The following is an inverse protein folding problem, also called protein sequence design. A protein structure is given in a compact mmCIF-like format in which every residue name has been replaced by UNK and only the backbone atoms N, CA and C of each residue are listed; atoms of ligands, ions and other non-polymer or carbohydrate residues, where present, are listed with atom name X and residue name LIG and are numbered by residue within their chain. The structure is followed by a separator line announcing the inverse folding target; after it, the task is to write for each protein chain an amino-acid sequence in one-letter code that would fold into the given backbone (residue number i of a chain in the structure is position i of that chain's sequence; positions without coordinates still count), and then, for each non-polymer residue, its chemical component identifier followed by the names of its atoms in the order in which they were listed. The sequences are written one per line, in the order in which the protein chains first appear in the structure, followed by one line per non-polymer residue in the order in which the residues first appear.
data_IF_149048299090
#
_entry.id   IF_149048299090
#
_cell.length_a   1.000
_cell.length_b   1.000
_cell.length_c   1.000
_cell.angle_alpha   90.00
_cell.angle_beta   90.00
_cell.angle_gamma   90.00
#
_symmetry.space_group_name_H-M   'P 1'
#
loop_
_entity.id
_entity.type
_entity.pdbx_description
1 polymer ?
#
# COMPACT_ATOMS: atom_id res chain seq x y z
N UNK A 1 -80.19 22.17 8.22
CA UNK A 1 -81.63 22.34 7.99
C UNK A 1 -81.31 22.77 9.86
N UNK A 2 -82.34 23.59 10.21
CA UNK A 2 -82.73 23.45 12.29
C UNK A 2 -83.37 22.65 12.73
N UNK A 3 -83.04 22.04 13.39
CA UNK A 3 -84.30 21.56 14.22
C UNK A 3 -85.99 21.73 14.43
N UNK A 4 -86.20 23.02 14.88
CA UNK A 4 -87.16 23.55 14.71
C UNK A 4 -88.05 23.99 13.73
N UNK A 5 -87.10 23.57 12.38
CA UNK A 5 -87.73 23.24 11.30
C UNK A 5 -87.88 22.02 10.72
N UNK A 6 -86.93 21.04 11.23
CA UNK A 6 -87.36 19.62 10.89
C UNK A 6 -88.46 19.54 11.41
N UNK A 7 -88.53 19.46 12.76
CA UNK A 7 -90.17 19.33 13.47
C UNK A 7 -91.59 19.48 12.34
N UNK A 8 -91.03 20.99 12.42
CA UNK A 8 -92.70 21.35 11.15
C UNK A 8 -92.89 20.40 9.86
N UNK A 9 -91.49 20.09 9.40
CA UNK A 9 -91.80 19.09 8.00
C UNK A 9 -92.21 17.69 8.56
N UNK A 10 -91.67 16.87 9.64
CA UNK A 10 -91.98 15.87 10.10
C UNK A 10 -93.17 15.57 10.95
N UNK A 11 -93.86 16.43 11.50
CA UNK A 11 -94.96 16.72 12.18
C UNK A 11 -95.94 15.31 12.34
N UNK A 12 -96.48 15.19 11.06
CA UNK A 12 -97.74 14.43 10.37
C UNK A 12 -96.59 13.09 10.12
N UNK A 13 -95.99 12.60 9.96
CA UNK A 13 -94.87 11.69 9.32
C UNK A 13 -95.02 10.24 10.58
N UNK A 14 -96.00 8.99 10.38
CA UNK A 14 -95.74 7.76 11.29
C UNK A 14 -94.37 7.91 11.71
N UNK A 15 -93.17 7.83 10.99
CA UNK A 15 -91.89 7.05 11.31
C UNK A 15 -91.55 8.66 12.14
N UNK A 16 -92.28 9.92 12.59
CA UNK A 16 -91.66 10.29 13.40
C UNK A 16 -92.57 10.93 14.70
N UNK A 17 -93.51 10.11 15.00
CA UNK A 17 -94.67 9.72 15.86
C UNK A 17 -93.88 8.47 16.53
N UNK A 18 -93.25 7.94 16.01
CA UNK A 18 -93.02 6.30 16.30
C UNK A 18 -92.23 6.33 17.32
N UNK A 19 -91.50 7.06 17.49
CA UNK A 19 -89.84 7.78 18.90
C UNK A 19 -90.93 8.48 19.68
N UNK A 20 -91.40 7.95 20.90
CA UNK A 20 -92.26 8.74 21.87
C UNK A 20 -91.42 9.88 22.27
N UNK A 21 -89.94 10.18 22.81
CA UNK A 21 -89.01 10.89 23.44
C UNK A 21 -88.95 11.80 22.23
N UNK A 22 -89.57 13.50 22.58
CA UNK A 22 -88.59 14.38 21.88
C UNK A 22 -87.27 14.81 21.95
N UNK A 23 -86.63 14.61 23.04
CA UNK A 23 -85.21 14.05 23.03
C UNK A 23 -84.66 13.56 22.27
N UNK A 24 -85.09 12.21 22.01
CA UNK A 24 -84.47 10.85 21.21
C UNK A 24 -84.73 11.63 19.88
N UNK A 25 -85.96 12.03 19.55
CA UNK A 25 -85.51 13.12 17.95
C UNK A 25 -84.87 13.61 17.85
N UNK A 26 -84.96 14.67 18.57
CA UNK A 26 -83.63 15.37 18.48
C UNK A 26 -82.50 15.35 18.68
N UNK A 27 -81.71 14.27 19.52
CA UNK A 27 -80.47 13.91 19.10
C UNK A 27 -80.32 12.61 17.82
N UNK A 28 -81.05 12.04 17.48
CA UNK A 28 -81.19 11.32 16.10
C UNK A 28 -80.88 12.24 15.21
N UNK A 29 -81.78 13.27 14.68
CA UNK A 29 -81.61 14.42 14.26
C UNK A 29 -80.10 14.90 14.24
N UNK A 30 -79.88 15.05 15.28
CA UNK A 30 -78.48 15.93 15.32
C UNK A 30 -77.36 15.17 15.18
N UNK A 31 -77.23 13.39 15.75
CA UNK A 31 -76.23 12.83 14.62
C UNK A 31 -76.56 12.16 13.21
N UNK A 32 -77.61 11.97 12.52
CA UNK A 32 -77.66 12.30 11.01
C UNK A 32 -77.53 13.07 10.62
N UNK A 33 -77.54 14.56 10.89
CA UNK A 33 -76.91 15.85 10.59
C UNK A 33 -75.81 15.91 10.68
N UNK A 34 -75.32 15.50 11.46
CA UNK A 34 -73.43 14.78 11.75
C UNK A 34 -73.13 14.19 10.83
N UNK A 35 -73.72 13.26 10.13
CA UNK A 35 -72.93 11.79 9.84
C UNK A 35 -72.90 12.45 8.20
N UNK A 36 -73.99 13.06 7.88
CA UNK A 36 -74.49 13.36 6.36
C UNK A 36 -73.04 15.16 6.14
N UNK A 37 -72.79 15.80 7.09
CA UNK A 37 -72.11 16.77 7.25
C UNK A 37 -70.68 16.19 7.24
N UNK A 38 -70.19 14.67 7.78
CA UNK A 38 -69.27 14.09 7.76
C UNK A 38 -69.05 13.50 6.57
N UNK A 39 -69.88 12.96 6.07
CA UNK A 39 -70.33 12.09 4.78
C UNK A 39 -69.98 13.01 3.23
N UNK A 40 -70.46 14.41 3.18
CA UNK A 40 -70.14 15.41 2.40
C UNK A 40 -68.97 15.69 2.80
N UNK A 41 -68.20 16.32 3.19
CA UNK A 41 -66.83 16.69 3.95
C UNK A 41 -66.32 15.14 3.52
N UNK A 42 -66.04 14.19 3.27
CA UNK A 42 -65.36 13.01 3.32
C UNK A 42 -65.34 12.88 1.55
N UNK A 43 -66.28 13.44 1.03
CA UNK A 43 -66.81 13.56 -0.19
C UNK A 43 -65.89 14.71 -1.01
N UNK A 44 -65.96 15.52 -0.52
CA UNK A 44 -64.77 16.71 -1.24
C UNK A 44 -63.43 16.43 -1.15
N UNK A 45 -63.18 15.71 -0.07
CA UNK A 45 -61.91 15.15 0.22
C UNK A 45 -61.45 14.06 -0.66
N UNK A 46 -62.22 13.72 -1.09
CA UNK A 46 -62.00 12.23 -2.24
C UNK A 46 -61.51 12.91 -3.28
N UNK A 47 -62.69 14.02 -3.86
CA UNK A 47 -62.76 14.45 -5.19
C UNK A 47 -61.39 15.48 -5.22
N UNK A 48 -61.05 16.31 -4.14
CA UNK A 48 -59.79 16.75 -4.10
C UNK A 48 -58.62 15.79 -4.63
N UNK A 49 -58.47 14.84 -3.72
CA UNK A 49 -57.71 13.84 -3.59
C UNK A 49 -57.22 13.09 -4.79
N UNK A 50 -58.57 13.11 -5.62
CA UNK A 50 -58.37 12.71 -7.05
C UNK A 50 -58.08 13.35 -8.04
N UNK A 51 -58.92 14.41 -8.08
CA UNK A 51 -57.88 15.49 -8.75
C UNK A 51 -56.45 16.07 -8.53
N UNK A 52 -55.79 16.33 -7.64
CA UNK A 52 -54.53 16.02 -7.11
C UNK A 52 -53.64 15.07 -7.70
N UNK A 53 -53.90 14.08 -7.56
CA UNK A 53 -53.84 12.51 -7.95
C UNK A 53 -53.60 12.62 -9.77
N UNK A 54 -54.55 13.00 -10.30
CA UNK A 54 -54.97 13.49 -12.18
C UNK A 54 -53.45 14.57 -12.47
N UNK A 55 -53.13 15.40 -11.52
CA UNK A 55 -52.37 16.37 -11.39
C UNK A 55 -51.46 16.14 -11.43
N UNK A 56 -50.51 15.09 -10.44
CA UNK A 56 -49.53 14.36 -10.63
C UNK A 56 -49.44 13.34 -12.28
N UNK A 57 -50.32 13.13 -12.37
CA UNK A 57 -50.26 11.62 -13.64
C UNK A 57 -50.12 12.70 -14.63
N UNK A 58 -50.52 14.09 -14.74
CA UNK A 58 -50.12 14.53 -16.10
C UNK A 58 -49.06 15.22 -15.76
N UNK A 59 -48.16 15.75 -14.44
CA UNK A 59 -46.59 16.07 -14.90
C UNK A 59 -45.80 14.88 -14.85
N UNK A 60 -46.32 13.47 -14.96
CA UNK A 60 -45.12 12.31 -14.96
C UNK A 60 -45.53 12.27 -15.91
N UNK A 61 -46.44 12.32 -17.00
CA UNK A 61 -47.10 12.24 -18.63
C UNK A 61 -45.98 13.47 -19.35
N UNK A 62 -45.37 14.67 -18.84
CA UNK A 62 -45.21 15.61 -19.40
C UNK A 62 -43.38 15.61 -19.14
N UNK A 63 -43.19 15.21 -20.30
CA UNK A 63 -41.43 14.98 -20.21
C UNK A 63 -40.65 15.95 -19.96
N UNK A 64 -41.18 17.07 -20.47
CA UNK A 64 -40.69 19.08 -20.58
C UNK A 64 -40.26 19.23 -18.93
N UNK A 65 -41.08 18.65 -18.04
CA UNK A 65 -40.56 18.61 -16.58
C UNK A 65 -39.82 17.99 -15.95
N UNK A 66 -38.50 18.78 -15.90
CA UNK A 66 -37.30 18.45 -15.00
C UNK A 66 -37.16 18.98 -13.40
N UNK A 67 -35.73 18.37 -12.75
CA UNK A 67 -35.72 18.48 -11.65
C UNK A 67 -35.62 20.45 -11.51
N UNK A 68 -35.12 20.88 -12.07
CA UNK A 68 -34.69 22.43 -12.39
C UNK A 68 -35.86 23.28 -12.73
N UNK A 69 -37.16 22.95 -13.23
CA UNK A 69 -38.41 23.10 -13.99
C UNK A 69 -38.67 24.17 -12.27
N UNK A 70 -39.05 25.23 -12.86
CA UNK A 70 -39.96 26.43 -12.18
C UNK A 70 -41.42 27.17 -12.28
N UNK A 71 -41.55 26.86 -11.09
CA UNK A 71 -43.06 26.83 -11.20
C UNK A 71 -43.96 27.83 -11.96
N UNK A 72 -43.08 28.85 -11.91
CA UNK A 72 -43.90 29.87 -13.41
C UNK A 72 -43.75 29.41 -14.49
N UNK A 73 -42.51 28.44 -15.48
CA UNK A 73 -43.18 27.41 -16.52
C UNK A 73 -44.31 26.90 -16.85
N UNK A 74 -44.61 26.05 -15.43
CA UNK A 74 -45.32 24.98 -15.40
C UNK A 74 -46.80 25.86 -14.99
N UNK A 75 -46.58 26.83 -14.35
CA UNK A 75 -48.10 27.39 -14.12
C UNK A 75 -48.63 28.33 -15.40
N UNK A 76 -48.08 28.36 -16.19
CA UNK A 76 -48.12 29.29 -17.76
C UNK A 76 -48.59 28.21 -18.83
N UNK A 77 -48.54 26.94 -18.92
CA UNK A 77 -48.83 25.90 -19.33
C UNK A 77 -49.91 25.06 -18.54
N UNK A 78 -50.23 25.14 -17.32
CA UNK A 78 -51.70 24.46 -16.96
C UNK A 78 -52.65 25.33 -16.37
N UNK A 79 -52.89 26.92 -17.03
CA UNK A 79 -53.29 28.03 -16.51
C UNK A 79 -54.62 27.79 -17.26
N UNK A 80 -54.72 27.05 -18.71
CA UNK A 80 -56.22 26.89 -19.10
C UNK A 80 -56.09 25.45 -18.89
N UNK A 81 -56.07 24.62 -17.80
CA UNK A 81 -56.18 23.28 -17.71
C UNK A 81 -57.62 23.06 -16.77
N UNK A 82 -58.73 22.44 -16.89
CA UNK A 82 -60.08 22.46 -16.08
C UNK A 82 -59.81 22.17 -14.57
N UNK A 83 -58.16 20.98 -14.83
CA UNK A 83 -58.11 20.94 -13.34
C UNK A 83 -57.51 22.07 -12.32
N UNK A 84 -56.65 23.10 -13.08
CA UNK A 84 -55.94 24.50 -11.84
C UNK A 84 -57.52 25.21 -11.75
N UNK A 85 -58.41 25.25 -12.76
CA UNK A 85 -59.97 25.80 -12.10
C UNK A 85 -60.98 25.11 -10.70
N UNK A 86 -60.61 23.72 -11.05
CA UNK A 86 -61.02 22.96 -9.77
C UNK A 86 -60.54 22.83 -8.31
N UNK A 87 -58.75 22.79 -8.77
CA UNK A 87 -57.84 22.98 -7.55
C UNK A 87 -57.45 24.21 -6.58
N UNK A 88 -57.47 24.31 -5.53
CA UNK A 88 -56.69 25.30 -5.02
C UNK A 88 -55.37 25.47 -5.44
N UNK A 89 -55.04 26.60 -5.42
CA UNK A 89 -53.69 27.06 -5.88
C UNK A 89 -52.33 26.60 -4.79
N UNK A 90 -53.01 26.78 -3.65
CA UNK A 90 -51.80 25.70 -2.63
C UNK A 90 -52.08 24.61 -2.91
N UNK A 91 -53.04 23.50 -3.43
CA UNK A 91 -53.18 22.03 -3.65
C UNK A 91 -52.26 22.04 -4.80
N UNK A 92 -52.02 22.67 -5.84
CA UNK A 92 -51.51 22.12 -7.02
C UNK A 92 -49.85 22.60 -6.79
N UNK A 93 -49.46 23.84 -5.68
CA UNK A 93 -47.64 23.96 -5.61
C UNK A 93 -47.80 22.95 -4.68
N UNK A 94 -48.44 22.03 -4.18
CA UNK A 94 -48.26 20.98 -2.90
C UNK A 94 -47.96 20.17 -3.89
N UNK A 95 -48.50 19.56 -4.97
CA UNK A 95 -48.61 18.38 -5.67
C UNK A 95 -47.14 18.56 -6.52
N UNK A 96 -46.61 19.68 -6.99
CA UNK A 96 -45.69 20.06 -7.76
C UNK A 96 -44.13 20.13 -7.14
N UNK A 97 -44.61 20.42 -5.99
CA UNK A 97 -42.91 20.32 -5.07
C UNK A 97 -42.85 18.88 -4.65
N UNK A 98 -44.04 18.19 -4.52
CA UNK A 98 -44.19 16.80 -4.00
C UNK A 98 -43.16 15.99 -5.24
N UNK A 99 -43.94 16.36 -6.40
CA UNK A 99 -43.46 15.99 -7.50
C UNK A 99 -41.85 15.92 -7.95
N UNK A 100 -41.81 17.17 -8.13
CA UNK A 100 -40.20 18.15 -7.95
C UNK A 100 -38.90 17.18 -6.99
N UNK A 101 -39.47 17.51 -6.04
CA UNK A 101 -38.47 16.60 -4.85
C UNK A 101 -38.16 14.95 -5.09
N UNK A 102 -39.36 14.33 -5.53
CA UNK A 102 -39.66 13.00 -6.23
C UNK A 102 -38.69 12.80 -7.18
N UNK A 103 -39.03 13.51 -8.39
CA UNK A 103 -37.95 13.70 -9.16
C UNK A 103 -36.51 13.77 -8.40
N UNK A 104 -36.30 14.67 -7.80
CA UNK A 104 -34.75 14.66 -7.14
C UNK A 104 -34.19 14.07 -6.60
N UNK A 105 -35.45 12.95 -5.90
CA UNK A 105 -35.05 11.96 -5.22
C UNK A 105 -34.15 10.75 -5.90
N UNK A 106 -35.10 10.86 -7.86
CA UNK A 106 -34.97 9.65 -8.58
C UNK A 106 -33.38 9.69 -9.17
N UNK A 107 -33.01 10.92 -9.55
CA UNK A 107 -31.98 11.45 -9.50
C UNK A 107 -30.56 11.41 -8.76
N UNK A 108 -31.06 11.48 -7.42
CA UNK A 108 -29.86 10.74 -6.78
C UNK A 108 -29.89 9.64 -6.44
N UNK A 109 -30.82 8.98 -6.83
CA UNK A 109 -31.12 7.67 -6.20
C UNK A 109 -29.74 6.75 -7.97
N UNK A 110 -30.59 7.42 -8.63
CA UNK A 110 -29.80 6.99 -10.13
C UNK A 110 -28.36 7.11 -10.24
N UNK A 111 -28.16 8.29 -9.29
CA UNK A 111 -26.58 8.92 -9.24
C UNK A 111 -25.60 7.60 -8.32
N UNK A 112 -26.36 7.65 -7.19
CA UNK A 112 -25.94 6.43 -6.15
C UNK A 112 -25.47 5.52 -6.23
N UNK A 113 -26.91 4.31 -7.64
CA UNK A 113 -26.59 3.28 -8.22
C UNK A 113 -25.52 3.48 -9.03
N UNK A 114 -25.56 4.44 -9.66
CA UNK A 114 -23.97 4.26 -10.87
C UNK A 114 -22.54 4.41 -9.94
N UNK A 115 -22.82 5.51 -9.15
CA UNK A 115 -21.26 5.04 -8.46
C UNK A 115 -21.16 3.91 -7.51
N UNK A 116 -22.41 3.04 -6.97
CA UNK A 116 -22.14 1.68 -6.40
C UNK A 116 -22.32 0.29 -6.75
N UNK A 117 -22.28 0.95 -8.10
CA UNK A 117 -22.29 -0.33 -9.41
C UNK A 117 -20.74 0.02 -9.59
N UNK A 118 -19.79 0.95 -9.96
CA UNK A 118 -18.68 1.40 -10.36
C UNK A 118 -18.03 0.63 -9.12
N UNK A 119 -18.39 0.95 -7.82
CA UNK A 119 -17.31 0.54 -6.88
C UNK A 119 -17.37 -0.85 -6.61
N UNK A 120 -18.62 -1.81 -6.82
CA UNK A 120 -18.99 -3.03 -6.90
C UNK A 120 -17.95 -3.53 -7.82
N UNK A 121 -17.85 -2.71 -9.63
CA UNK A 121 -17.13 -3.66 -10.03
C UNK A 121 -15.71 -3.61 -9.87
N UNK A 122 -14.92 -1.94 -9.52
CA UNK A 122 -13.80 -1.43 -9.10
C UNK A 122 -13.34 -3.26 -7.64
N UNK A 123 -14.32 -3.29 -6.73
CA UNK A 123 -13.89 -4.31 -5.87
C UNK A 123 -13.72 -5.53 -6.76
N UNK A 124 -14.53 -6.14 -7.88
CA UNK A 124 -14.21 -7.17 -8.56
C UNK A 124 -12.91 -7.28 -9.16
N UNK A 125 -12.20 -6.05 -9.91
CA UNK A 125 -11.41 -6.11 -10.31
C UNK A 125 -10.03 -6.09 -9.56
N UNK A 126 -9.81 -5.42 -8.29
CA UNK A 126 -9.01 -5.59 -7.29
C UNK A 126 -8.83 -6.83 -6.55
N UNK A 127 -10.24 -7.97 -6.23
CA UNK A 127 -10.08 -9.15 -6.00
C UNK A 127 -9.62 -10.02 -7.37
N UNK A 128 -9.99 -10.00 -8.09
CA UNK A 128 -9.90 -10.63 -9.31
C UNK A 128 -8.30 -10.47 -9.20
N UNK A 129 -7.57 -9.61 -9.52
CA UNK A 129 -5.94 -9.17 -9.13
C UNK A 129 -5.07 -9.71 -7.96
N UNK A 130 -5.88 -9.61 -6.99
CA UNK A 130 -5.44 -10.54 -5.35
C UNK A 130 -5.20 -12.01 -6.09
N UNK A 131 -6.77 -12.80 -6.50
CA UNK A 131 -6.43 -14.06 -6.97
C UNK A 131 -5.35 -14.43 -8.33
N UNK A 132 -5.10 -13.47 -8.62
CA UNK A 132 -4.00 -13.50 -9.59
C UNK A 132 -2.53 -13.32 -8.83
N UNK A 133 -2.54 -12.60 -8.23
CA UNK A 133 -1.06 -12.41 -7.51
C UNK A 133 -0.77 -13.83 -6.63
N UNK A 134 -2.30 -14.60 -6.23
CA UNK A 134 -2.00 -15.99 -5.12
C UNK A 134 -1.79 -16.93 -6.56
N UNK A 135 -2.41 -16.98 -7.77
CA UNK A 135 -1.87 -17.60 -8.86
C UNK A 135 -0.11 -18.04 -9.50
N UNK A 136 -0.07 -16.98 -9.39
CA UNK A 136 1.49 -16.47 -9.47
C UNK A 136 2.51 -17.16 -8.35
N UNK A 137 1.61 -16.69 -7.47
CA UNK A 137 2.35 -17.31 -6.36
C UNK A 137 3.04 -18.82 -6.34
N UNK A 138 1.63 -19.58 -6.53
CA UNK A 138 1.09 -20.90 -6.36
C UNK A 138 1.97 -21.28 -8.01
N UNK A 139 2.55 -20.61 -8.83
CA UNK A 139 3.24 -20.84 -9.87
C UNK A 139 4.91 -20.91 -9.57
N UNK A 140 4.95 -19.96 -8.48
CA UNK A 140 6.23 -19.84 -7.87
C UNK A 140 7.36 -18.94 -8.99
N UNK A 141 6.19 -17.94 -9.64
CA UNK A 141 6.18 -17.08 -10.36
C UNK A 141 6.82 -15.65 -9.92
N UNK A 142 6.25 -15.47 -8.85
CA UNK A 142 5.95 -14.37 -7.67
C UNK A 142 6.51 -15.09 -6.00
N UNK A 143 7.39 -14.84 -5.49
CA UNK A 143 8.01 -14.69 -3.89
C UNK A 143 8.69 -13.88 -3.24
N UNK A 144 8.89 -13.53 -2.74
CA UNK A 144 9.06 -12.42 -1.04
C UNK A 144 10.15 -11.70 -1.74
N UNK A 145 11.09 -12.14 -2.80
CA UNK A 145 11.90 -10.96 -3.33
C UNK A 145 11.86 -10.63 -4.71
N UNK A 146 10.75 -11.12 -5.04
CA UNK A 146 10.10 -10.09 -6.48
C UNK A 146 10.41 -8.87 -6.40
N UNK A 147 10.48 -8.15 -7.34
CA UNK A 147 10.60 -7.02 -7.50
C UNK A 147 9.30 -6.56 -8.21
N UNK A 148 8.79 -5.65 -7.76
CA UNK A 148 7.78 -4.37 -8.60
C UNK A 148 7.80 -4.60 -10.14
N UNK A 149 9.23 -4.21 -10.35
CA UNK A 149 9.33 -3.83 -11.74
C UNK A 149 9.43 -5.08 -12.81
N UNK A 150 10.01 -5.77 -12.30
CA UNK A 150 9.76 -7.05 -12.53
C UNK A 150 8.89 -7.85 -12.43
N UNK A 151 8.19 -7.77 -11.83
CA UNK A 151 6.55 -8.20 -11.64
C UNK A 151 5.78 -7.42 -12.88
N UNK A 152 5.63 -6.16 -12.99
CA UNK A 152 4.84 -5.22 -13.77
C UNK A 152 5.51 -5.72 -14.96
N UNK A 153 6.75 -5.74 -15.43
CA UNK A 153 7.13 -5.45 -16.77
C UNK A 153 7.10 -7.36 -17.66
N UNK A 154 6.58 -8.06 -16.71
CA UNK A 154 6.32 -9.35 -17.33
C UNK A 154 4.43 -9.21 -17.17
N UNK A 155 3.57 -8.56 -16.28
CA UNK A 155 2.57 -9.02 -16.55
C UNK A 155 1.67 -7.70 -16.68
N UNK A 156 2.30 -6.61 -17.09
CA UNK A 156 1.65 -5.63 -17.80
C UNK A 156 0.20 -5.44 -18.90
N UNK A 157 0.88 -6.53 -19.91
CA UNK A 157 0.17 -7.00 -20.84
C UNK A 157 -1.22 -7.59 -20.32
N UNK A 158 -1.28 -8.32 -18.92
CA UNK A 158 -2.29 -9.09 -18.62
C UNK A 158 -3.41 -7.96 -18.87
N UNK A 159 -4.74 -8.64 -19.18
CA UNK A 159 -6.09 -8.17 -19.09
C UNK A 159 -6.21 -7.62 -17.68
N UNK A 160 -6.42 -8.24 -16.84
CA UNK A 160 -6.68 -8.21 -15.27
C UNK A 160 -5.55 -7.14 -14.85
N UNK A 161 -4.34 -6.66 -14.94
CA UNK A 161 -3.23 -5.47 -14.84
C UNK A 161 -4.47 -4.00 -15.42
N UNK A 162 -4.62 -4.03 -16.72
CA UNK A 162 -5.21 -3.15 -17.64
C UNK A 162 -6.45 -2.51 -17.11
N UNK A 163 -7.23 -3.86 -16.44
CA UNK A 163 -8.75 -3.55 -15.77
C UNK A 163 -8.37 -2.63 -14.92
N UNK A 164 -7.69 -3.05 -13.71
CA UNK A 164 -7.13 -2.40 -12.54
C UNK A 164 -6.45 -1.35 -12.86
N UNK A 165 -5.50 -1.16 -13.31
CA UNK A 165 -4.91 0.30 -13.64
C UNK A 165 -5.62 1.27 -14.47
N UNK A 166 -6.74 1.00 -14.94
CA UNK A 166 -7.60 2.08 -15.76
C UNK A 166 -8.47 2.49 -14.65
N UNK A 167 -8.83 2.10 -13.18
CA UNK A 167 -9.85 2.70 -12.84
C UNK A 167 -8.96 3.56 -11.60
N UNK A 168 -9.46 4.90 -11.61
CA UNK A 168 -9.20 5.44 -10.68
C UNK A 168 -9.98 5.23 -8.89
N UNK A 169 -10.76 4.71 -9.00
CA UNK A 169 -11.58 4.21 -7.58
C UNK A 169 -10.92 2.84 -7.11
N UNK A 170 -9.89 3.50 -5.74
CA UNK A 170 -9.32 1.98 -5.18
C UNK A 170 -7.96 1.83 -4.96
N UNK A 171 -7.25 0.69 -4.30
CA UNK A 171 -5.80 0.57 -4.33
C UNK A 171 -5.15 0.12 -6.08
N UNK A 172 -4.31 0.87 -5.84
CA UNK A 172 -3.23 0.75 -7.35
C UNK A 172 -3.31 -0.60 -7.40
N UNK A 173 -2.38 -1.16 -8.57
CA UNK A 173 -1.94 -2.80 -9.10
C UNK A 173 -0.79 -2.28 -8.03
N UNK A 174 0.33 -1.44 -7.21
CA UNK A 174 1.25 -1.50 -6.77
C UNK A 174 0.59 -1.63 -5.59
N UNK A 175 -0.26 -1.00 -4.87
CA UNK A 175 -0.30 -0.96 -3.33
C UNK A 175 -1.02 -2.63 -3.19
N UNK A 176 -1.75 -3.20 -4.34
CA UNK A 176 -1.85 -4.49 -3.70
C UNK A 176 -0.67 -5.70 -3.81
N UNK A 177 -0.41 -5.25 -4.25
CA UNK A 177 1.50 -6.28 -4.84
C UNK A 177 2.13 -5.54 -3.50
N UNK A 178 2.17 -4.96 -3.33
CA UNK A 178 2.72 -4.20 -1.98
C UNK A 178 1.91 -5.05 -1.04
N UNK A 179 1.08 -4.63 -0.72
CA UNK A 179 0.05 -5.71 0.54
C UNK A 179 0.48 -7.55 0.63
N UNK A 180 0.46 -7.29 -0.63
CA UNK A 180 0.51 -9.14 -0.72
C UNK A 180 2.11 -9.59 -0.50
N UNK A 181 3.15 -8.97 -0.94
CA UNK A 181 4.42 -8.79 -0.51
C UNK A 181 4.38 -9.19 0.39
N UNK A 182 4.01 -8.25 1.53
CA UNK A 182 4.41 -8.03 2.91
C UNK A 182 3.78 -9.15 3.70
N UNK A 183 2.52 -9.67 3.46
CA UNK A 183 1.96 -10.95 3.28
C UNK A 183 2.89 -12.19 3.68
N UNK A 184 3.16 -12.06 2.20
CA UNK A 184 4.32 -13.18 1.93
C UNK A 184 5.63 -12.89 2.72
N UNK A 185 6.33 -11.96 2.99
CA UNK A 185 7.36 -11.45 3.91
C UNK A 185 7.24 -12.24 5.39
N UNK A 186 5.84 -11.79 6.39
CA UNK A 186 5.51 -12.19 7.24
C UNK A 186 5.53 -13.88 7.26
N UNK A 187 5.15 -14.10 6.72
CA UNK A 187 5.12 -15.71 6.22
C UNK A 187 6.56 -16.44 5.94
N UNK A 188 6.88 -15.59 5.13
CA UNK A 188 8.91 -16.09 4.85
C UNK A 188 9.22 -15.85 5.94
N UNK A 189 9.27 -15.13 6.98
CA UNK A 189 10.38 -14.92 8.25
C UNK A 189 9.45 -16.42 9.57
N UNK A 190 8.69 -16.23 9.45
CA UNK A 190 8.28 -17.63 10.03
C UNK A 190 8.62 -18.91 9.71
N UNK A 191 8.52 -19.10 8.36
CA UNK A 191 9.27 -20.34 7.43
C UNK A 191 11.12 -20.14 7.40
N UNK A 192 11.12 -19.01 7.84
CA UNK A 192 12.69 -18.48 7.52
C UNK A 192 13.55 -19.24 9.16
N UNK A 193 12.43 -18.79 9.85
CA UNK A 193 13.15 -19.57 11.30
C UNK A 193 13.02 -21.02 11.46
N UNK A 194 12.07 -21.88 10.68
CA UNK A 194 11.64 -23.34 10.83
C UNK A 194 12.49 -23.66 9.94
N UNK A 195 12.91 -23.03 8.58
CA UNK A 195 14.16 -23.20 7.69
C UNK A 195 15.60 -23.60 8.49
N UNK A 196 16.10 -22.53 9.23
CA UNK A 196 17.08 -22.27 9.40
C UNK A 196 17.52 -23.21 10.98
N UNK A 197 16.37 -23.48 11.55
CA UNK A 197 16.68 -24.68 12.59
C UNK A 197 16.65 -25.89 11.87
N UNK A 198 16.03 -26.50 11.04
CA UNK A 198 16.19 -27.31 10.11
C UNK A 198 17.75 -27.40 9.44
N UNK A 199 17.98 -26.70 8.85
CA UNK A 199 19.63 -26.71 8.25
C UNK A 199 20.71 -26.74 9.04
N UNK A 200 19.82 -26.11 10.63
CA UNK A 200 21.12 -27.06 12.03
C UNK A 200 21.11 -27.93 12.23
N UNK A 201 19.66 -28.67 12.63
CA UNK A 201 19.58 -30.16 12.74
C UNK A 201 20.02 -30.99 11.54
N UNK A 202 19.77 -31.00 9.99
CA UNK A 202 20.69 -31.30 8.75
C UNK A 202 22.01 -30.94 8.65
N UNK A 203 22.77 -30.16 9.91
CA UNK A 203 24.39 -29.94 9.23
C UNK A 203 24.59 -29.13 7.82
N UNK A 204 23.48 -28.91 7.08
CA UNK A 204 23.46 -28.45 5.95
C UNK A 204 24.74 -27.82 5.52
N UNK A 205 25.78 -27.95 4.81
CA UNK A 205 26.54 -26.94 4.32
C UNK A 205 26.26 -26.87 2.68
N UNK A 206 26.29 -25.34 2.59
CA UNK A 206 26.10 -24.56 1.16
C UNK A 206 27.32 -25.04 0.45
N UNK A 207 27.34 -26.27 -0.72
CA UNK A 207 28.45 -25.54 -1.39
C UNK A 207 28.03 -25.02 -2.81
N UNK A 208 28.79 -23.58 -2.79
CA UNK A 208 28.43 -23.08 -4.36
C UNK A 208 28.56 -23.80 -5.53
N UNK A 209 27.60 -23.94 -6.46
CA UNK A 209 27.53 -24.53 -7.71
C UNK A 209 26.60 -26.17 -7.52
N UNK A 210 26.77 -26.83 -6.87
CA UNK A 210 26.41 -28.07 -6.61
C UNK A 210 25.39 -28.13 -5.94
N UNK A 211 24.68 -26.83 -4.93
CA UNK A 211 23.30 -26.80 -4.42
C UNK A 211 22.13 -26.18 -5.55
N UNK A 212 21.55 -27.32 -6.04
CA UNK A 212 20.65 -25.98 -7.08
C UNK A 212 18.99 -26.48 -6.13
N UNK A 213 18.12 -25.73 -6.39
CA UNK A 213 17.05 -26.04 -5.76
C UNK A 213 16.27 -27.44 -5.64
N UNK A 214 16.60 -28.01 -6.56
CA UNK A 214 16.11 -29.41 -6.80
C UNK A 214 16.72 -30.25 -5.54
N UNK A 215 17.95 -30.36 -5.29
CA UNK A 215 18.58 -30.74 -4.21
C UNK A 215 18.58 -30.15 -2.87
N UNK A 216 18.35 -29.22 -2.77
CA UNK A 216 17.81 -28.75 -1.55
C UNK A 216 16.48 -28.92 -1.25
N UNK A 217 15.30 -28.86 -2.03
CA UNK A 217 14.50 -29.43 -1.83
C UNK A 217 14.29 -30.87 -1.30
N UNK A 218 14.73 -31.34 -2.27
CA UNK A 218 15.25 -32.78 -1.72
C UNK A 218 16.17 -33.62 -0.75
N UNK A 219 16.98 -32.37 -0.20
CA UNK A 219 17.96 -32.57 1.14
C UNK A 219 16.47 -32.15 2.26
N UNK A 220 15.82 -31.11 2.09
CA UNK A 220 14.80 -30.50 2.86
C UNK A 220 13.56 -31.87 3.19
N UNK A 221 13.09 -32.13 1.89
CA UNK A 221 12.24 -33.36 1.97
C UNK A 221 12.47 -34.34 2.80
N UNK A 222 13.51 -34.80 3.31
CA UNK A 222 14.23 -35.68 4.24
C UNK A 222 14.04 -35.81 5.39
N UNK A 223 13.21 -34.40 5.72
CA UNK A 223 13.02 -34.25 7.25
C UNK A 223 11.25 -33.73 7.12
N UNK A 224 10.94 -34.71 8.21
CA UNK A 224 9.53 -34.38 8.41
C UNK A 224 8.84 -33.11 8.90
N UNK A 225 10.15 -32.13 9.18
CA UNK A 225 9.71 -30.70 9.55
C UNK A 225 9.45 -29.99 7.94
N UNK A 226 9.70 -30.53 7.33
CA UNK A 226 10.07 -29.51 5.88
C UNK A 226 8.24 -29.44 5.31
N UNK A 227 7.44 -30.78 5.48
CA UNK A 227 5.99 -30.57 5.38
C UNK A 227 5.02 -29.11 5.96
N UNK A 228 6.21 -28.59 6.91
CA UNK A 228 5.14 -27.39 7.75
C UNK A 228 5.69 -25.83 6.71
N UNK A 229 6.49 -26.31 5.41
CA UNK A 229 7.46 -24.87 5.31
C UNK A 229 7.05 -25.15 3.60
N UNK A 230 6.77 -23.52 3.38
CA UNK A 230 5.98 -23.80 1.69
C UNK A 230 7.15 -24.29 1.01
N UNK A 231 7.26 -24.69 -0.30
CA UNK A 231 7.90 -25.16 -1.59
C UNK A 231 8.61 -23.80 -2.02
N UNK A 232 7.65 -22.48 -1.80
CA UNK A 232 8.15 -21.39 -2.56
C UNK A 232 8.95 -20.50 -1.81
N UNK A 233 9.36 -20.74 -0.41
CA UNK A 233 9.96 -20.62 0.74
C UNK A 233 11.55 -20.37 0.54
N UNK A 234 11.79 -21.84 0.16
CA UNK A 234 13.01 -22.59 -0.06
C UNK A 234 14.00 -21.54 -1.24
N UNK A 235 13.20 -20.78 -2.42
CA UNK A 235 13.94 -20.18 -3.18
C UNK A 235 14.56 -18.77 -2.15
N UNK A 236 14.12 -17.99 -1.84
CA UNK A 236 14.37 -16.92 -0.95
C UNK A 236 15.61 -17.24 -0.39
N UNK A 237 15.67 -18.49 0.83
CA UNK A 237 16.23 -19.21 1.59
C UNK A 237 17.64 -19.55 1.24
N UNK A 238 17.59 -19.89 -0.37
CA UNK A 238 19.31 -20.57 -0.94
C UNK A 238 19.95 -19.62 -1.39
N UNK A 239 18.83 -18.43 -1.72
CA UNK A 239 19.18 -17.39 -1.66
C UNK A 239 20.33 -16.11 -1.01
N UNK A 240 19.50 -16.50 0.60
CA UNK A 240 20.37 -16.09 1.89
C UNK A 240 21.28 -16.91 1.84
N UNK A 241 21.63 -17.98 2.01
CA UNK A 241 22.82 -19.23 1.89
C UNK A 241 24.15 -18.84 0.96
N UNK A 242 23.39 -18.14 -0.37
CA UNK A 242 24.51 -18.13 -1.14
C UNK A 242 25.18 -16.46 -0.90
N UNK A 243 24.28 -16.19 -0.33
CA UNK A 243 24.79 -14.53 0.41
C UNK A 243 25.65 -14.79 1.10
N UNK A 244 25.24 -15.67 2.14
CA UNK A 244 25.70 -15.30 3.36
C UNK A 244 27.46 -16.10 3.25
N UNK A 245 27.29 -17.08 2.29
CA UNK A 245 28.79 -17.61 1.92
C UNK A 245 29.37 -16.99 1.39
N UNK A 246 28.56 -15.85 0.35
CA UNK A 246 30.02 -15.22 -0.44
C UNK A 246 30.27 -14.13 0.58
N UNK A 247 29.40 -13.68 1.37
CA UNK A 247 30.10 -12.84 2.34
C UNK A 247 31.11 -13.56 3.36
N UNK A 248 31.06 -14.78 4.16
CA UNK A 248 32.08 -15.29 4.45
C UNK A 248 33.22 -14.99 3.59
N UNK A 249 33.41 -15.50 2.39
CA UNK A 249 34.33 -15.44 1.59
C UNK A 249 35.32 -14.37 1.07
N UNK A 250 34.39 -13.05 1.39
CA UNK A 250 34.64 -11.86 0.93
C UNK A 250 35.14 -11.50 2.53
N UNK A 251 35.03 -11.79 3.65
CA UNK A 251 35.74 -11.44 4.49
C UNK A 251 36.96 -12.24 4.86
N UNK A 252 37.15 -13.41 4.29
CA UNK A 252 38.10 -14.56 4.58
C UNK A 252 39.02 -13.87 3.74
N UNK A 253 38.61 -13.63 2.38
CA UNK A 253 39.57 -12.62 1.58
C UNK A 253 39.91 -11.81 2.14
N UNK A 254 39.69 -10.70 2.61
CA UNK A 254 40.19 -9.66 3.49
C UNK A 254 40.95 -10.20 4.68
N UNK A 255 40.51 -10.89 5.44
CA UNK A 255 41.48 -11.48 6.38
C UNK A 255 42.73 -12.30 6.05
N UNK A 256 42.86 -12.67 4.28
CA UNK A 256 43.80 -13.31 4.14
C UNK A 256 44.50 -12.24 3.52
N UNK A 257 43.89 -11.50 2.49
CA UNK A 257 45.03 -9.94 2.13
C UNK A 257 45.75 -9.27 3.08
N UNK A 258 45.04 -9.30 4.82
CA UNK A 258 45.46 -8.63 5.67
C UNK A 258 46.79 -9.46 6.03
N UNK A 259 46.75 -10.60 6.30
CA UNK A 259 47.53 -11.33 6.71
C UNK A 259 49.28 -11.33 5.67
N UNK A 260 49.16 -11.32 4.68
CA UNK A 260 49.27 -11.41 3.67
C UNK A 260 50.13 -9.99 3.82
N UNK A 261 49.50 -8.63 3.88
CA UNK A 261 50.15 -7.14 4.12
C UNK A 261 50.24 -7.24 4.89
N UNK A 262 50.46 -7.58 6.52
CA UNK A 262 51.21 -7.88 7.76
C UNK A 262 52.32 -8.75 7.40
N UNK A 263 52.72 -9.85 6.74
CA UNK A 263 53.89 -10.28 6.36
C UNK A 263 54.91 -9.96 5.28
N UNK A 264 54.17 -9.17 4.67
CA UNK A 264 54.73 -8.31 3.16
C UNK A 264 56.06 -6.98 4.15
N UNK A 265 54.78 -6.26 5.21
CA UNK A 265 55.52 -5.25 6.19
C UNK A 265 56.52 -5.86 7.00
N UNK A 266 56.49 -6.87 7.63
CA UNK A 266 57.56 -7.64 7.94
C UNK A 266 58.75 -8.14 7.33
N UNK A 267 58.65 -8.20 5.97
CA UNK A 267 59.82 -8.43 5.43
C UNK A 267 60.61 -7.38 4.85
N UNK A 268 59.82 -6.11 4.59
CA UNK A 268 60.05 -4.08 4.66
C UNK A 268 60.73 -4.19 5.83
N UNK A 269 60.36 -4.55 6.83
CA UNK A 269 61.00 -3.97 8.47
C UNK A 269 61.81 -4.56 8.82
N UNK A 270 62.36 -6.18 8.38
CA UNK A 270 63.57 -7.22 8.63
C UNK A 270 64.80 -6.59 7.61
N UNK A 271 65.37 -5.50 7.99
CA UNK A 271 66.33 -4.98 6.95
C UNK A 271 67.72 -5.35 6.94
N UNK A 272 67.75 -7.12 6.86
CA UNK A 272 68.86 -7.96 6.89
C UNK A 272 68.55 -8.70 5.64
N UNK A 273 67.77 -8.53 4.74
CA UNK A 273 67.44 -9.13 4.23
C UNK A 273 67.89 -8.68 2.35
N UNK A 274 68.86 -9.05 2.09
CA UNK A 274 69.60 -9.00 0.69
C UNK A 274 68.88 -9.40 -0.53
N UNK A 275 69.79 -9.02 -1.35
CA UNK A 275 69.43 -10.06 -2.76
C UNK A 275 69.90 -11.60 -2.83
N UNK A 276 70.58 -11.84 -2.18
CA UNK A 276 71.47 -13.22 -2.57
C UNK A 276 70.51 -13.60 -0.99
N UNK A 277 69.30 -13.20 0.14
CA UNK A 277 69.55 -13.85 1.04
C UNK A 277 68.41 -14.62 0.70
N UNK A 278 68.74 -16.08 1.06
CA UNK A 278 67.63 -17.56 0.53
C UNK A 278 67.07 -17.29 1.81
N UNK A 279 65.67 -18.02 1.21
CA UNK A 279 64.30 -18.57 1.64
C UNK A 279 64.50 -19.16 3.27
N UNK A 280 65.30 -20.00 3.80
CA UNK A 280 66.00 -20.94 4.55
C UNK A 280 66.43 -20.09 6.03
N UNK A 281 67.77 -18.97 5.32
CA UNK A 281 67.86 -17.88 6.14
C UNK A 281 67.00 -17.25 7.05
N UNK A 282 66.12 -16.81 6.29
CA UNK A 282 64.78 -15.89 6.19
C UNK A 282 63.94 -16.40 7.10
N UNK A 283 63.53 -17.65 6.43
CA UNK A 283 62.78 -18.51 7.28
C UNK A 283 63.29 -18.85 8.84
N UNK A 284 64.43 -19.01 9.00
CA UNK A 284 64.82 -19.15 10.55
C UNK A 284 64.91 -18.12 11.63
N UNK A 285 64.47 -16.74 10.64
CA UNK A 285 64.82 -15.74 11.53
C UNK A 285 63.64 -14.78 11.50
N UNK A 286 62.76 -15.60 10.79
CA UNK A 286 61.07 -14.91 10.87
C UNK A 286 60.14 -15.77 11.68
N UNK A 287 60.76 -17.32 11.81
CA UNK A 287 59.69 -18.75 12.82
C UNK A 287 59.53 -17.89 13.93
N UNK A 288 60.01 -17.34 14.77
CA UNK A 288 59.54 -16.73 15.78
C UNK A 288 58.50 -15.35 15.84
N UNK A 289 58.30 -14.79 15.09
CA UNK A 289 57.37 -13.82 14.62
C UNK A 289 55.94 -14.50 14.61
N UNK A 290 55.26 -13.66 15.19
CA UNK A 290 53.91 -13.76 15.37
C UNK A 290 52.87 -13.91 13.73
N UNK A 291 53.35 -12.84 12.77
CA UNK A 291 53.14 -12.55 11.35
C UNK A 291 53.15 -13.84 10.48
N UNK A 292 54.91 -14.62 10.77
CA UNK A 292 55.07 -15.89 10.27
C UNK A 292 54.58 -17.12 10.42
N UNK A 293 53.77 -17.24 11.67
CA UNK A 293 53.02 -18.22 11.76
C UNK A 293 51.47 -18.08 11.59
N UNK A 294 51.23 -17.13 11.41
CA UNK A 294 49.60 -16.53 10.73
C UNK A 294 49.49 -17.12 9.36
N UNK A 295 50.61 -17.31 8.80
CA UNK A 295 50.07 -17.96 7.85
C UNK A 295 50.79 -18.87 7.23
N UNK A 296 49.10 -19.96 7.61
CA UNK A 296 49.87 -21.54 7.22
C UNK A 296 50.18 -22.38 6.52
N UNK A 297 49.93 -21.52 5.09
CA UNK A 297 50.30 -22.01 3.96
C UNK A 297 52.40 -21.88 3.76
N UNK A 298 52.73 -23.16 3.79
CA UNK A 298 54.46 -22.91 3.25
C UNK A 298 55.19 -21.79 1.98
N UNK A 299 53.62 -22.48 0.66
CA UNK A 299 54.24 -22.30 -0.39
C UNK A 299 53.89 -20.67 -0.69
N UNK A 300 52.54 -20.48 0.12
CA UNK A 300 52.50 -18.76 -0.06
C UNK A 300 53.49 -17.82 0.52
N UNK A 301 53.82 -17.87 1.43
CA UNK A 301 54.90 -17.64 2.22
C UNK A 301 56.21 -17.49 1.33
N UNK A 302 56.48 -18.54 0.82
CA UNK A 302 57.90 -18.75 -0.58
C UNK A 302 57.42 -17.72 -1.90
N UNK A 303 56.46 -17.92 -2.55
CA UNK A 303 55.98 -16.79 -2.92
C UNK A 303 55.79 -15.52 -2.84
N UNK A 304 55.39 -15.04 -1.47
CA UNK A 304 55.34 -13.65 -1.12
C UNK A 304 56.71 -13.17 -1.02
N UNK A 305 57.55 -14.12 -0.36
CA UNK A 305 59.06 -13.65 -0.07
C UNK A 305 60.00 -13.83 -1.97
N UNK A 306 59.49 -14.52 -2.47
CA UNK A 306 60.15 -14.43 -4.33
C UNK A 306 59.50 -13.34 -4.87
N UNK A 307 58.67 -12.64 -4.83
CA UNK A 307 57.77 -11.30 -5.04
C UNK A 307 58.70 -10.07 -4.34
N UNK A 308 58.67 -10.37 -3.30
CA UNK A 308 59.62 -9.43 -2.76
C UNK A 308 61.20 -9.17 -3.09
N UNK A 309 61.79 -10.39 -2.95
CA UNK A 309 63.28 -10.11 -3.73
C UNK A 309 63.18 -9.95 -5.22
N UNK A 310 61.79 -9.95 -5.77
CA UNK A 310 61.88 -9.50 -7.37
C UNK A 310 61.77 -8.07 -6.87
N UNK A 311 61.36 -7.34 -5.94
CA UNK A 311 60.95 -6.18 -5.22
C UNK A 311 62.23 -5.46 -5.26
N UNK A 312 62.73 -5.73 -3.98
CA UNK A 312 63.86 -5.32 -4.17
C UNK A 312 65.55 -5.55 -5.50
N UNK A 313 65.40 -6.40 -6.44
CA UNK A 313 66.32 -6.44 -7.57
C UNK A 313 65.72 -5.36 -8.16
N UNK A 314 64.62 -5.07 -8.43
CA UNK A 314 63.86 -3.89 -9.46
C UNK A 314 64.26 -2.92 -8.64
N UNK A 315 64.04 -2.45 -7.50
CA UNK A 315 64.59 -0.84 -7.14
C UNK A 315 65.71 -0.75 -7.32
N UNK A 316 66.76 -1.65 -7.01
CA UNK A 316 68.37 -1.71 -7.51
C UNK A 316 68.12 -1.43 -8.88
N UNK A 317 67.97 -1.94 -9.83
CA UNK A 317 67.65 -1.52 -11.30
C UNK A 317 67.45 0.09 -11.44
N UNK A 318 66.92 0.07 -11.02
CA UNK A 318 66.05 1.80 -10.82
C UNK A 318 67.21 2.35 -10.12
N UNK A 319 67.89 2.44 -9.15
CA UNK A 319 69.26 2.70 -8.70
C UNK A 319 70.32 2.80 -9.18
N UNK A 320 70.43 1.69 -10.27
CA UNK A 320 71.96 1.50 -10.79
C UNK A 320 71.54 2.43 -12.35
N UNK A 321 70.21 2.90 -12.88
CA UNK A 321 69.96 3.58 -14.59
C UNK A 321 70.21 4.93 -14.02
N UNK A 322 70.52 5.53 -13.06
CA UNK A 322 70.60 6.74 -12.96
C UNK A 322 71.30 8.06 -12.22
N UNK A 323 72.55 7.63 -13.00
CA UNK A 323 73.84 9.02 -12.80
C UNK A 323 74.41 9.41 -13.97
N UNK A 324 73.48 10.26 -14.42
CA UNK A 324 74.37 11.74 -15.24
C UNK A 324 73.49 12.70 -15.85
N UNK A 325 73.34 13.94 -15.44
CA UNK A 325 72.73 14.80 -15.53
C UNK A 325 71.87 15.95 -14.55
N UNK A 326 72.60 16.99 -14.09
CA UNK A 326 72.27 18.00 -13.01
C UNK A 326 70.68 18.69 -13.43
N UNK A 327 70.67 18.86 -11.93
CA UNK A 327 69.67 20.06 -11.73
C UNK A 327 70.24 21.19 -11.19
N UNK A 328 69.70 22.04 -11.20
CA UNK A 328 68.71 23.15 -10.59
C UNK A 328 67.43 23.84 -11.19
N UNK A 329 65.80 23.46 -10.19
CA UNK A 329 65.10 24.30 -9.17
C UNK A 329 64.38 25.96 -10.20
N UNK A 330 63.61 25.89 -9.61
CA UNK A 330 62.57 27.15 -9.17
C UNK A 330 60.95 27.14 -10.16
N UNK A 331 59.62 27.41 -9.29
CA UNK A 331 59.53 28.17 -9.07
C UNK A 331 58.07 27.99 -8.35
N UNK A 332 57.57 27.58 -6.99
CA UNK A 332 57.17 28.94 -6.18
C UNK A 332 56.23 30.43 -6.75
N UNK A 333 55.15 29.82 -6.54
CA UNK A 333 54.19 30.99 -6.52
C UNK A 333 53.76 30.66 -4.96
N UNK A 334 54.15 31.92 -4.37
CA UNK A 334 53.66 32.33 -2.85
C UNK A 334 52.80 33.08 -2.97
N UNK A 335 51.35 33.39 -2.13
CA UNK A 335 51.17 34.87 -1.78
C UNK A 335 49.72 34.32 -0.99
N UNK A 336 50.08 34.31 0.72
CA UNK A 336 48.93 35.00 1.36
C UNK A 336 47.97 35.52 1.00
N UNK A 337 46.91 36.20 1.95
CA UNK A 337 46.54 35.70 3.39
C UNK A 337 45.10 35.99 4.11
N UNK A 338 44.51 35.63 5.04
CA UNK A 338 43.62 35.84 5.79
C UNK A 338 42.45 35.57 5.59
N UNK A 339 41.66 35.06 6.95
CA UNK A 339 41.13 35.72 8.14
C UNK A 339 39.93 34.81 8.47
N UNK A 340 40.24 34.29 10.04
CA UNK A 340 39.24 34.27 10.67
C UNK A 340 38.37 33.78 11.23
N UNK A 341 37.49 33.31 12.25
CA UNK A 341 37.63 33.26 13.59
C UNK A 341 36.43 32.40 13.45
N UNK A 342 36.13 31.05 14.53
CA UNK A 342 37.00 31.45 16.20
C UNK A 342 36.11 30.07 16.60
N UNK A 343 37.19 29.44 17.51
CA UNK A 343 37.13 28.54 18.56
C UNK A 343 35.98 28.12 19.26
N UNK A 344 35.40 27.15 20.27
CA UNK A 344 34.92 26.64 21.37
C UNK A 344 35.05 25.37 22.04
N UNK A 345 35.87 25.18 22.81
CA UNK A 345 35.91 24.14 23.72
C UNK A 345 34.73 22.94 24.57
N UNK A 346 34.64 21.72 24.51
CA UNK A 346 34.48 21.11 25.48
C UNK A 346 32.58 20.89 26.11
N UNK A 347 32.10 19.67 26.28
CA UNK A 347 30.96 19.04 26.34
C UNK A 347 30.65 18.88 28.04
N UNK A 348 29.18 19.38 28.55
CA UNK A 348 28.60 17.66 28.95
C UNK A 348 27.09 18.07 29.23
N UNK A 349 26.52 16.35 28.90
CA UNK A 349 25.72 16.10 30.21
C UNK A 349 24.22 16.56 29.93
N UNK A 350 23.16 15.47 29.76
CA UNK A 350 21.91 15.41 30.55
C UNK A 350 20.99 16.13 30.36
N UNK A 351 19.64 15.79 29.66
CA UNK A 351 18.14 15.97 30.50
C UNK A 351 17.04 15.62 29.56
N UNK A 352 15.72 15.21 29.97
CA UNK A 352 14.82 14.98 29.67
C UNK A 352 14.02 15.76 28.80
N UNK A 353 13.41 15.49 27.59
CA UNK A 353 11.82 15.41 27.81
C UNK A 353 10.80 14.95 26.97
N UNK A 354 9.86 13.99 26.55
CA UNK A 354 9.15 13.92 26.06
C UNK A 354 8.06 14.50 25.16
N UNK A 355 7.83 14.53 23.68
CA UNK A 355 6.59 14.90 23.18
C UNK A 355 6.51 13.97 22.35
N UNK A 356 5.52 13.36 22.34
CA UNK A 356 4.38 12.15 21.39
C UNK A 356 4.37 13.47 20.20
N UNK A 357 4.25 13.27 19.30
CA UNK A 357 3.64 13.74 17.80
C UNK A 357 3.00 12.58 16.85
N UNK A 358 1.30 12.37 17.40
CA UNK A 358 1.30 11.76 16.29
C UNK A 358 0.73 12.19 14.92
N UNK A 359 1.45 12.01 14.00
CA UNK A 359 1.22 12.04 12.62
C UNK A 359 0.19 11.86 11.95
N UNK A 360 -0.88 12.39 11.82
CA UNK A 360 -1.79 11.85 10.78
C UNK A 360 -1.22 11.80 9.75
N UNK A 361 -1.67 10.54 8.59
CA UNK A 361 -1.64 10.62 7.06
C UNK A 361 -2.51 11.09 6.54
N UNK A 362 -2.08 12.59 6.42
CA UNK A 362 -2.59 13.15 4.83
C UNK A 362 -2.39 12.09 3.57
N UNK A 363 -3.33 12.30 2.57
CA UNK A 363 -3.35 11.55 1.41
C UNK A 363 -2.47 12.45 0.33
N UNK A 364 -0.83 12.22 -0.07
CA UNK A 364 -0.34 12.94 -1.00
C UNK A 364 0.31 11.65 -2.04
N UNK A 365 -0.91 11.61 -3.31
CA UNK A 365 -0.23 10.73 -4.36
C UNK A 365 0.49 10.79 -4.39
N UNK A 366 1.76 9.97 -3.79
CA UNK A 366 3.25 10.24 -4.17
C UNK A 366 3.47 8.70 -5.48
N UNK A 367 4.55 9.45 -6.73
CA UNK A 367 4.65 8.74 -7.91
C UNK A 367 4.74 7.51 -7.60
N UNK A 368 4.37 6.38 -8.33
CA UNK A 368 4.87 4.36 -8.13
C UNK A 368 6.25 4.73 -7.64
N UNK A 369 7.10 5.23 -8.22
CA UNK A 369 8.33 5.32 -8.01
C UNK A 369 9.22 5.64 -6.71
N UNK A 370 8.51 6.68 -5.88
CA UNK A 370 8.61 7.47 -4.46
C UNK A 370 7.94 6.52 -3.94
N UNK A 371 6.62 5.96 -4.11
CA UNK A 371 6.44 4.86 -2.86
C UNK A 371 7.39 3.67 -3.20
N UNK A 372 8.17 3.21 -4.15
CA UNK A 372 8.83 2.15 -4.13
C UNK A 372 10.35 2.39 -3.52
N UNK A 373 11.13 3.93 -3.30
CA UNK A 373 12.40 4.27 -2.87
C UNK A 373 11.60 4.60 -1.68
N UNK A 374 10.94 4.76 -0.87
CA UNK A 374 10.28 4.89 0.53
C UNK A 374 10.22 3.54 1.27
N UNK A 375 9.76 2.43 0.56
CA UNK A 375 9.49 0.73 0.80
C UNK A 375 11.05 0.31 0.75
N UNK A 376 12.00 0.39 -0.19
CA UNK A 376 13.48 0.15 0.01
C UNK A 376 14.28 0.48 1.28
N UNK A 377 14.03 1.94 1.22
CA UNK A 377 14.55 2.47 2.53
C UNK A 377 14.47 2.10 3.36
N UNK A 378 13.27 1.56 3.96
CA UNK A 378 12.45 0.45 5.11
C UNK A 378 13.15 -0.62 5.10
N UNK A 379 13.43 -1.39 3.64
CA UNK A 379 14.35 -2.58 3.79
C UNK A 379 15.16 -2.82 4.17
N UNK A 380 16.36 -1.30 3.73
CA UNK A 380 17.43 -1.40 4.09
C UNK A 380 17.64 -1.02 5.58
N UNK A 381 16.91 -0.42 6.43
CA UNK A 381 16.66 -0.08 7.66
C UNK A 381 16.57 -1.21 8.48
N UNK A 382 15.49 -2.09 8.09
CA UNK A 382 15.39 -3.66 9.17
C UNK A 382 16.13 -4.38 9.29
N UNK A 383 16.75 -4.42 8.05
CA UNK A 383 17.87 -5.48 7.63
C UNK A 383 19.16 -5.58 8.09
N UNK A 384 19.55 -3.85 8.83
CA UNK A 384 20.81 -3.31 9.55
C UNK A 384 20.54 -3.53 10.99
N UNK A 385 19.23 -3.53 11.28
CA UNK A 385 18.71 -3.27 12.79
C UNK A 385 19.04 -4.88 13.55
N UNK A 386 18.86 -6.16 12.57
CA UNK A 386 18.90 -6.99 13.16
C UNK A 386 20.27 -7.75 13.16
N UNK A 387 21.50 -6.58 13.16
CA UNK A 387 22.81 -6.90 12.99
C UNK A 387 23.51 -6.70 13.94
N UNK A 388 22.83 -5.97 14.91
CA UNK A 388 23.67 -5.50 15.92
C UNK A 388 23.05 -6.06 17.16
#
# INVERSE_FOLDING_TARGET
MSWRRATLYFENEARWEAIESEREREDLFRDYIASLEALEKDRLLAVKKENMNKLREKFEADQSITVSSQWRRIRDQFENDPLFQELDKFDFLSVFENYIRDLEKKQDDQRRQQRDKLKKEARKDRDQFRAFLAEKFNSGELHALTRWKEFKNKFQTTPIFNSLSNRTIGSTPLELFCDFKEDLEVKYEKDYRKLKDLVKDLDFTYVPNETTLESFKQSMEKSEKSNSISPFNYLPFLEYLRYKEESKEKTAAKRKKKRIGYFKRLLCDTKSITKQSTWEEVKATLADKKEYQDLDDAQEREKIFASYIEYLAQQSVEEEGDEEGELPSSSLTSTHHNASRSNGFAPPLSSSSASKKRRSYDRDRGTDSELESDWENRKSSSFKKEKR
#
